data_IF_705792547368
#
_entry.id   IF_705792547368
#
_cell.length_a   1.000
_cell.length_b   1.000
_cell.length_c   1.000
_cell.angle_alpha   90.00
_cell.angle_beta   90.00
_cell.angle_gamma   90.00
#
_symmetry.space_group_name_H-M   'P 1'
#
loop_
_entity.id
_entity.type
_entity.pdbx_description
1 polymer ?
#
# COMPACT_ATOMS: atom_id res chain seq x y z
N UNK A 1 -4.59 8.68 25.56
CA UNK A 1 -4.47 9.30 24.29
C UNK A 1 -3.63 8.44 23.64
N UNK A 2 -4.54 7.45 22.58
CA UNK A 2 -3.80 6.87 21.60
C UNK A 2 -3.09 7.27 20.45
N UNK A 3 -1.98 7.71 21.13
CA UNK A 3 -0.98 8.60 19.91
C UNK A 3 -1.64 8.48 18.16
N UNK A 4 -1.57 8.92 17.38
CA UNK A 4 -1.57 9.04 15.76
C UNK A 4 -0.07 8.06 15.69
N UNK A 5 -0.63 6.90 14.84
CA UNK A 5 0.25 5.84 14.58
C UNK A 5 1.31 6.48 13.53
N UNK A 6 2.44 6.32 13.83
CA UNK A 6 3.37 6.87 12.81
C UNK A 6 3.09 6.13 11.58
N UNK A 7 3.80 7.02 10.47
CA UNK A 7 3.70 6.52 8.96
C UNK A 7 5.02 5.60 8.44
N UNK A 8 6.10 5.24 9.67
CA UNK A 8 7.65 4.96 9.45
C UNK A 8 8.09 4.90 10.85
N UNK A 9 8.97 3.69 10.55
CA UNK A 9 9.49 3.00 12.10
C UNK A 9 10.69 4.09 12.13
N UNK A 10 10.68 4.02 13.98
CA UNK A 10 11.87 5.54 14.14
C UNK A 10 13.41 4.69 13.88
N UNK A 11 13.72 3.73 14.13
CA UNK A 11 15.03 3.31 14.66
C UNK A 11 15.16 2.76 12.95
N UNK A 12 14.72 2.31 11.61
CA UNK A 12 15.03 1.68 10.63
C UNK A 12 15.04 2.75 9.46
N UNK A 13 13.89 3.73 9.95
CA UNK A 13 13.23 4.97 9.05
C UNK A 13 13.09 4.34 7.85
N UNK A 14 12.40 2.94 7.72
CA UNK A 14 11.49 2.36 6.55
C UNK A 14 10.21 2.72 6.96
N UNK A 15 9.24 2.95 5.98
CA UNK A 15 7.65 3.26 5.68
C UNK A 15 7.20 1.61 6.41
N UNK A 16 6.33 2.14 7.14
CA UNK A 16 5.47 1.21 7.58
C UNK A 16 3.79 0.84 7.35
N UNK A 17 3.84 1.94 6.30
CA UNK A 17 2.25 1.69 5.93
C UNK A 17 1.51 0.21 5.63
N UNK A 18 2.64 -0.18 4.83
CA UNK A 18 2.53 -1.35 4.06
C UNK A 18 2.07 -2.49 5.26
N UNK A 19 2.72 -2.36 6.20
CA UNK A 19 2.49 -3.14 7.47
C UNK A 19 1.20 -3.11 7.90
N UNK A 20 0.48 -1.35 8.03
CA UNK A 20 -0.94 -0.92 8.96
C UNK A 20 -1.64 -1.31 7.59
N UNK A 21 -1.52 -1.78 6.24
CA UNK A 21 -2.48 -2.19 5.34
C UNK A 21 -2.90 -3.84 5.39
N UNK A 22 -1.36 -4.66 6.11
CA UNK A 22 -1.69 -6.05 6.23
C UNK A 22 -2.71 -6.08 7.15
N UNK A 23 -2.53 -4.85 8.50
CA UNK A 23 -3.55 -5.36 9.11
C UNK A 23 -5.19 -4.83 9.03
N UNK A 24 -5.42 -4.28 7.81
CA UNK A 24 -7.01 -4.39 7.63
C UNK A 24 -7.63 -5.58 7.54
N UNK A 25 -8.82 -5.79 8.06
CA UNK A 25 -9.73 -6.73 8.14
C UNK A 25 -9.71 -6.86 6.83
N UNK A 26 -10.00 -5.86 5.80
CA UNK A 26 -10.85 -6.05 4.84
C UNK A 26 -9.53 -7.11 3.67
N UNK A 27 -8.79 -6.64 3.95
CA UNK A 27 -7.10 -7.03 3.31
C UNK A 27 -7.04 -8.14 3.80
N UNK A 28 -6.96 -8.93 4.98
CA UNK A 28 -6.63 -9.81 5.14
C UNK A 28 -8.09 -11.41 5.66
N UNK A 29 -9.39 -10.33 5.13
CA UNK A 29 -10.48 -10.98 4.51
C UNK A 29 -9.94 -11.58 3.08
N UNK A 30 -9.95 -10.82 2.20
CA UNK A 30 -9.44 -11.18 0.84
C UNK A 30 -8.70 -12.18 0.68
N UNK A 31 -7.32 -12.05 1.18
CA UNK A 31 -6.03 -12.64 1.54
C UNK A 31 -5.94 -14.13 1.87
N UNK A 32 -7.49 -14.35 2.68
CA UNK A 32 -7.55 -15.81 3.25
C UNK A 32 -7.44 -17.09 2.70
N UNK A 33 -7.92 -16.89 1.25
CA UNK A 33 -7.76 -18.08 0.48
C UNK A 33 -6.75 -17.94 -0.85
N UNK A 34 -6.04 -16.78 -0.58
CA UNK A 34 -4.73 -16.67 -1.50
C UNK A 34 -5.61 -16.06 -3.02
N UNK A 35 -6.41 -16.08 -3.23
CA UNK A 35 -7.28 -15.51 -4.10
C UNK A 35 -7.63 -14.34 -4.36
N UNK A 36 -7.42 -13.16 -5.34
CA UNK A 36 -8.06 -11.97 -5.01
C UNK A 36 -9.23 -12.38 -6.80
N UNK A 37 -10.43 -11.57 -5.60
CA UNK A 37 -11.45 -11.96 -7.00
C UNK A 37 -11.53 -10.47 -7.70
N UNK A 38 -12.25 -10.47 -8.52
CA UNK A 38 -12.25 -9.11 -9.09
C UNK A 38 -13.85 -7.90 -8.23
N UNK A 39 -14.66 -8.63 -7.49
CA UNK A 39 -15.47 -8.01 -6.94
C UNK A 39 -15.08 -6.97 -5.33
N UNK A 40 -13.46 -8.08 -5.23
CA UNK A 40 -12.68 -7.92 -3.37
C UNK A 40 -11.75 -6.65 -3.54
N UNK A 41 -11.45 -6.65 -5.26
CA UNK A 41 -10.63 -5.79 -5.62
C UNK A 41 -11.87 -4.55 -5.84
N UNK A 42 -12.54 -4.18 -6.30
CA UNK A 42 -13.44 -3.33 -6.80
C UNK A 42 -14.28 -2.86 -5.04
N UNK A 43 -14.32 -3.94 -4.35
CA UNK A 43 -14.75 -3.31 -3.17
C UNK A 43 -13.12 -2.38 -2.29
N UNK A 44 -12.06 -2.91 -2.54
CA UNK A 44 -10.93 -2.21 -2.09
C UNK A 44 -10.89 -0.70 -2.89
N UNK A 45 -11.34 -0.32 -3.89
CA UNK A 45 -10.79 0.43 -4.47
C UNK A 45 -12.47 1.42 -4.49
N UNK A 46 -13.20 1.30 -4.13
CA UNK A 46 -14.55 2.08 -3.39
C UNK A 46 -14.25 2.60 -2.35
N UNK A 47 -13.48 1.59 -1.12
CA UNK A 47 -13.13 2.16 -0.09
C UNK A 47 -11.86 3.11 -0.16
N UNK A 48 -10.78 3.25 -0.62
CA UNK A 48 -10.36 4.20 -1.32
C UNK A 48 -10.64 5.51 -1.66
N UNK A 49 -11.33 5.17 -2.93
CA UNK A 49 -12.00 6.30 -3.71
C UNK A 49 -13.27 7.24 -2.59
N UNK A 50 -13.68 6.63 -1.87
CA UNK A 50 -14.66 7.20 -0.95
C UNK A 50 -13.62 8.14 0.69
N UNK A 51 -12.66 7.41 0.69
CA UNK A 51 -11.67 7.98 1.65
C UNK A 51 -11.12 9.73 0.74
N UNK A 52 -10.59 9.33 -0.33
CA UNK A 52 -9.94 10.49 -0.78
C UNK A 52 -11.34 11.54 -1.31
N UNK A 53 -12.43 11.00 -1.36
CA UNK A 53 -13.37 12.10 -1.68
C UNK A 53 -13.80 12.88 -0.47
N UNK A 54 -13.56 12.03 0.73
CA UNK A 54 -13.65 12.55 2.42
C UNK A 54 -12.31 13.47 2.37
N UNK A 55 -11.40 13.19 2.50
CA UNK A 55 -10.22 13.65 3.09
C UNK A 55 -9.56 14.97 2.19
N UNK A 56 -9.55 14.82 1.02
CA UNK A 56 -9.28 16.01 -0.13
C UNK A 56 -9.62 17.01 0.12
N UNK A 57 -11.16 17.80 0.19
CA UNK A 57 -11.51 19.16 0.32
C UNK A 57 -11.21 19.40 2.09
N UNK A 58 -10.39 18.83 2.86
CA UNK A 58 -10.05 19.12 4.10
C UNK A 58 -8.64 19.86 4.01
N UNK A 59 -7.86 19.31 3.15
CA UNK A 59 -6.29 20.12 2.90
C UNK A 59 -6.48 21.38 2.43
N UNK A 60 -5.95 22.06 3.08
CA UNK A 60 -5.07 23.41 2.11
C UNK A 60 -4.36 23.12 0.99
N UNK A 61 -5.09 23.65 0.34
CA UNK A 61 -3.89 23.68 -1.11
C UNK A 61 -2.42 23.06 -0.94
N UNK A 62 -1.58 23.38 -0.48
CA UNK A 62 -0.11 23.53 0.39
C UNK A 62 0.06 22.14 0.90
N UNK A 63 -1.16 21.57 1.78
CA UNK A 63 -1.02 20.33 2.29
C UNK A 63 -1.71 19.62 1.30
N UNK A 64 -2.25 19.92 0.80
CA UNK A 64 -3.12 19.13 -0.52
C UNK A 64 -1.44 18.90 -1.42
N UNK A 65 -0.92 19.50 -2.34
CA UNK A 65 0.21 19.40 -2.65
C UNK A 65 1.39 17.82 -2.28
N UNK A 66 1.41 18.54 -1.01
CA UNK A 66 2.35 17.70 0.35
C UNK A 66 2.11 15.77 0.18
N UNK A 67 0.61 15.74 0.18
CA UNK A 67 0.34 14.59 0.90
C UNK A 67 0.29 14.28 -0.45
N UNK A 68 -0.37 14.37 -1.96
CA UNK A 68 -0.63 14.23 -3.06
C UNK A 68 0.86 13.31 -3.86
N UNK A 69 2.14 14.27 -3.46
CA UNK A 69 3.47 13.83 -3.45
C UNK A 69 3.94 12.48 -2.94
N UNK A 70 3.60 12.30 -1.54
CA UNK A 70 3.68 11.26 -0.31
C UNK A 70 3.19 10.08 -1.33
N UNK A 71 1.43 10.22 -1.32
CA UNK A 71 0.77 9.22 -2.04
C UNK A 71 1.62 8.55 -3.44
N UNK A 72 2.08 9.54 -4.46
CA UNK A 72 2.59 9.29 -5.58
C UNK A 72 3.99 8.36 -5.37
N UNK A 73 4.98 8.75 -4.30
CA UNK A 73 6.08 8.21 -3.97
C UNK A 73 5.44 6.96 -3.08
N UNK A 74 4.88 6.30 -2.33
CA UNK A 74 4.27 5.41 -1.56
C UNK A 74 4.03 4.88 -2.74
N UNK A 75 3.14 4.96 -3.25
CA UNK A 75 2.61 3.77 -4.90
C UNK A 75 3.46 3.34 -5.75
N UNK A 76 4.87 4.21 -6.01
CA UNK A 76 5.82 4.40 -6.80
C UNK A 76 6.72 3.24 -5.94
N UNK A 77 7.03 3.07 -4.76
CA UNK A 77 8.10 2.54 -3.73
C UNK A 77 7.44 1.27 -3.90
N UNK A 78 6.05 0.66 -3.31
CA UNK A 78 4.87 -0.51 -3.72
C UNK A 78 5.27 -1.21 -4.60
N UNK A 79 4.94 -0.46 -5.88
CA UNK A 79 5.11 -0.96 -7.18
C UNK A 79 6.76 -1.86 -7.56
N UNK A 80 7.47 -0.87 -6.98
CA UNK A 80 8.75 -0.86 -7.24
C UNK A 80 8.92 -2.40 -6.14
N UNK A 81 8.74 -2.64 -4.96
CA UNK A 81 9.30 -3.67 -4.00
C UNK A 81 8.71 -4.91 -4.38
N UNK A 82 7.13 -4.82 -4.82
CA UNK A 82 6.60 -5.70 -5.52
C UNK A 82 7.25 -6.27 -6.57
N UNK A 83 7.86 -5.60 -7.55
CA UNK A 83 8.19 -5.77 -8.65
C UNK A 83 10.01 -6.70 -8.16
N UNK A 84 10.74 -5.73 -7.35
CA UNK A 84 12.02 -6.56 -6.72
C UNK A 84 11.46 -7.92 -6.33
N UNK A 85 10.42 -7.96 -5.41
CA UNK A 85 10.43 -9.14 -4.87
C UNK A 85 10.07 -10.21 -5.72
N UNK A 86 9.14 -10.66 -6.85
CA UNK A 86 9.13 -10.98 -7.84
C UNK A 86 10.17 -11.51 -8.99
N UNK A 87 11.43 -10.32 -8.93
CA UNK A 87 12.62 -10.87 -9.48
C UNK A 87 13.60 -11.79 -8.63
N UNK A 88 13.35 -11.92 -7.31
CA UNK A 88 14.36 -12.68 -6.33
C UNK A 88 13.31 -13.59 -6.34
N UNK A 89 12.55 -13.97 -6.37
CA UNK A 89 11.36 -15.24 -6.91
C UNK A 89 11.51 -15.77 -7.87
N UNK A 90 12.14 -15.60 -8.68
CA UNK A 90 12.18 -16.03 -10.11
C UNK A 90 13.80 -17.59 -9.65
N UNK A 91 13.29 -18.86 -10.05
CA UNK A 91 14.22 -19.10 -9.73
C UNK A 91 15.18 -19.39 -11.48
N UNK A 92 16.94 -19.22 -10.89
CA UNK A 92 17.54 -19.15 -11.96
C UNK A 92 17.76 -20.52 -12.66
N UNK A 93 16.66 -20.67 -13.05
CA UNK A 93 16.84 -22.04 -14.57
C UNK A 93 17.91 -21.33 -15.46
N UNK A 94 19.37 -21.89 -15.31
CA UNK A 94 20.10 -22.11 -16.72
C UNK A 94 19.92 -23.46 -16.65
N UNK A 95 18.68 -23.76 -17.99
CA UNK A 95 19.11 -24.96 -19.19
C UNK A 95 20.22 -24.76 -19.62
N UNK A 96 21.01 -25.46 -18.96
CA UNK A 96 22.25 -26.24 -19.55
C UNK A 96 22.26 -28.20 -20.41
N UNK A 97 21.43 -27.40 -21.70
CA UNK A 97 21.60 -28.65 -22.68
C UNK A 97 22.81 -28.79 -23.07
#
# INVERSE_FOLDING_TARGET
MAGKSSWFDEASNEPIINEHAQRLESFLDTMADGVVEEQELLAQEQRLVALMKEIEPQLSDELHEKVTRLLCELTAYDIMQSVYTMQQLKPKTTFEG
#
